data_IF_774532401168
#
_entry.id   IF_774532401168
#
_cell.length_a   1.000
_cell.length_b   1.000
_cell.length_c   1.000
_cell.angle_alpha   90.00
_cell.angle_beta   90.00
_cell.angle_gamma   90.00
#
_symmetry.space_group_name_H-M   'P 1'
#
loop_
_entity.id
_entity.type
_entity.pdbx_description
1 polymer ?
#
# COMPACT_ATOMS: atom_id res chain seq x y z
N UNK A 1 -3.91 0.65 15.76
CA UNK A 1 -3.63 1.89 14.32
C UNK A 1 -2.38 2.80 14.91
N UNK A 2 -2.26 3.00 16.36
CA UNK A 2 -0.78 4.11 16.78
C UNK A 2 0.31 4.17 15.53
N UNK A 3 0.71 2.93 15.99
CA UNK A 3 2.05 2.59 14.72
C UNK A 3 1.75 3.03 13.33
N UNK A 4 1.02 2.94 12.65
CA UNK A 4 0.31 3.58 11.28
C UNK A 4 0.25 5.11 11.06
N UNK A 5 -0.11 5.06 12.25
CA UNK A 5 -0.10 7.02 12.18
C UNK A 5 1.07 7.46 11.70
N UNK A 6 2.33 7.04 12.42
CA UNK A 6 3.44 7.93 12.16
C UNK A 6 4.13 7.38 10.75
N UNK A 7 3.36 6.40 10.09
CA UNK A 7 4.17 5.56 9.05
C UNK A 7 4.89 4.36 9.07
N UNK A 8 4.41 4.02 10.26
CA UNK A 8 5.63 2.85 10.58
C UNK A 8 4.47 1.54 9.90
N UNK A 9 5.78 0.88 9.61
CA UNK A 9 5.12 -0.62 8.57
C UNK A 9 5.91 -2.09 9.74
N UNK A 10 5.26 -3.24 9.85
CA UNK A 10 6.07 -4.45 10.28
C UNK A 10 5.56 -5.17 9.55
N UNK A 11 6.47 -6.28 8.61
CA UNK A 11 6.51 -7.39 8.20
C UNK A 11 7.04 -8.64 9.08
N UNK A 12 6.12 -9.22 9.40
CA UNK A 12 6.44 -10.67 9.75
C UNK A 12 6.19 -11.96 8.80
N UNK A 13 7.52 -12.97 8.74
CA UNK A 13 7.44 -13.65 7.81
C UNK A 13 7.75 -14.79 8.99
N UNK A 14 6.97 -16.62 8.59
CA UNK A 14 7.22 -17.62 9.35
C UNK A 14 6.83 -18.32 8.31
N UNK A 15 8.21 -19.94 8.47
CA UNK A 15 7.45 -20.54 7.39
C UNK A 15 5.98 -22.09 8.62
N UNK A 16 6.14 -21.69 10.09
CA UNK A 16 5.20 -22.71 10.51
C UNK A 16 4.30 -21.42 11.01
N UNK A 17 3.26 -21.42 10.76
CA UNK A 17 1.64 -20.38 11.17
C UNK A 17 1.03 -20.78 12.48
N UNK A 18 1.36 -21.35 13.74
CA UNK A 18 1.12 -21.90 15.16
C UNK A 18 1.16 -20.70 15.84
N UNK A 19 -0.18 -20.55 16.94
CA UNK A 19 0.20 -19.78 17.47
C UNK A 19 0.71 -19.30 18.58
N UNK A 20 1.96 -20.28 18.73
CA UNK A 20 3.27 -19.94 19.74
C UNK A 20 4.44 -19.52 19.00
N UNK A 21 4.25 -19.61 17.21
CA UNK A 21 5.55 -18.59 16.68
C UNK A 21 4.86 -17.43 16.46
N UNK A 22 3.88 -17.25 16.24
CA UNK A 22 3.09 -15.54 15.77
C UNK A 22 1.71 -15.36 16.94
N UNK A 23 1.98 -14.96 17.81
CA UNK A 23 1.26 -14.76 19.29
C UNK A 23 0.39 -13.62 18.72
N UNK A 24 0.75 -12.92 17.92
CA UNK A 24 0.21 -11.40 18.22
C UNK A 24 -0.34 -11.19 16.17
N UNK A 25 -0.82 -12.55 15.96
CA UNK A 25 -1.01 -12.80 13.93
C UNK A 25 -2.69 -12.10 14.07
N UNK A 26 -3.35 -11.59 15.27
CA UNK A 26 -4.69 -10.77 15.09
C UNK A 26 -4.43 -9.74 14.70
N UNK A 27 -2.93 -8.86 14.76
CA UNK A 27 -2.72 -7.63 14.98
C UNK A 27 -2.14 -7.43 13.35
N UNK A 28 -1.93 -8.17 12.53
CA UNK A 28 -2.04 -7.81 11.29
C UNK A 28 -3.18 -7.94 10.33
N UNK A 29 -3.71 -6.74 9.79
CA UNK A 29 -4.81 -6.20 8.64
C UNK A 29 -4.59 -7.19 7.39
N UNK A 30 -3.08 -7.19 7.08
CA UNK A 30 -2.54 -8.08 5.83
C UNK A 30 -2.22 -9.19 5.96
N UNK A 31 -2.31 -10.13 5.58
CA UNK A 31 -1.99 -11.68 5.70
C UNK A 31 -1.49 -12.08 4.52
N UNK A 32 -0.91 -12.87 4.30
CA UNK A 32 -0.05 -13.72 2.69
C UNK A 32 0.03 -15.20 3.22
N UNK A 33 -0.04 -15.95 2.93
CA UNK A 33 0.16 -17.53 2.59
C UNK A 33 0.54 -17.90 1.56
N UNK A 34 1.51 -18.15 1.09
CA UNK A 34 2.38 -19.24 -0.03
C UNK A 34 2.04 -20.44 0.50
N UNK A 35 2.64 -21.35 -0.65
CA UNK A 35 2.10 -22.73 -0.26
C UNK A 35 2.36 -23.42 0.88
N UNK A 36 1.20 -23.84 1.46
CA UNK A 36 0.91 -24.18 2.84
C UNK A 36 1.07 -25.99 2.65
N UNK A 37 1.04 -26.91 3.59
CA UNK A 37 1.45 -28.18 3.45
C UNK A 37 0.15 -28.95 3.70
N UNK A 38 -0.73 -28.35 4.69
CA UNK A 38 -2.13 -28.93 5.69
C UNK A 38 -2.88 -27.12 5.25
N UNK A 39 -4.30 -27.91 5.10
CA UNK A 39 -5.98 -26.98 5.47
C UNK A 39 -6.22 -26.48 6.64
N UNK A 40 -5.25 -26.88 7.57
CA UNK A 40 -4.94 -26.45 8.67
C UNK A 40 -4.40 -25.10 9.19
N UNK A 41 -3.65 -24.97 8.24
CA UNK A 41 -2.21 -24.05 8.27
C UNK A 41 -2.55 -22.76 7.68
N UNK A 42 -4.06 -22.96 6.30
CA UNK A 42 -4.24 -22.36 5.62
C UNK A 42 -5.43 -21.12 6.80
N UNK A 43 -6.45 -21.43 7.79
CA UNK A 43 -7.01 -20.87 8.52
C UNK A 43 -5.94 -20.24 9.66
N UNK A 44 -4.91 -20.90 9.95
CA UNK A 44 -3.88 -20.74 10.94
C UNK A 44 -3.11 -19.20 10.32
N UNK A 45 -2.67 -19.33 9.35
CA UNK A 45 -1.85 -17.94 8.83
C UNK A 45 -2.93 -16.78 8.23
N UNK A 46 -3.83 -17.23 7.55
CA UNK A 46 -4.75 -16.08 6.75
C UNK A 46 -6.06 -16.21 7.83
N UNK A 47 -6.64 -16.63 8.70
CA UNK A 47 -7.62 -16.17 9.74
C UNK A 47 -8.77 -17.13 9.28
N UNK A 48 -9.69 -17.68 10.62
CA UNK A 48 -10.50 -18.44 10.09
C UNK A 48 -11.57 -18.34 9.60
N UNK A 49 -11.91 -20.08 8.68
CA UNK A 49 -12.82 -19.82 7.81
C UNK A 49 -12.66 -19.63 6.43
N UNK A 50 -11.12 -18.82 6.31
CA UNK A 50 -10.67 -18.47 4.68
C UNK A 50 -10.49 -19.47 3.88
N UNK A 51 -10.16 -20.73 4.16
CA UNK A 51 -10.10 -21.51 3.50
C UNK A 51 -11.13 -22.24 2.63
N UNK A 52 -12.57 -22.06 3.46
CA UNK A 52 -13.14 -21.87 2.88
C UNK A 52 -14.26 -21.46 1.87
N UNK A 53 -13.78 -20.39 1.92
CA UNK A 53 -13.78 -18.49 1.09
C UNK A 53 -12.88 -18.77 -0.06
N UNK A 54 -12.21 -20.05 -0.80
CA UNK A 54 -11.58 -20.30 -1.67
C UNK A 54 -9.69 -19.72 -1.65
N UNK A 55 -9.27 -19.74 -0.16
CA UNK A 55 -8.02 -19.66 -0.11
C UNK A 55 -7.12 -21.55 -0.25
N UNK A 56 -7.34 -22.04 -1.27
CA UNK A 56 -6.33 -23.24 -1.14
C UNK A 56 -5.05 -23.20 -1.24
N UNK A 57 -4.57 -22.26 -0.20
CA UNK A 57 -2.72 -22.57 0.00
C UNK A 57 -2.26 -23.87 0.22
N UNK A 58 -3.14 -24.81 0.58
CA UNK A 58 -2.90 -26.34 0.54
C UNK A 58 -2.56 -26.88 -0.62
N UNK A 59 -2.87 -26.24 -1.62
CA UNK A 59 -3.07 -27.07 -2.81
C UNK A 59 -2.58 -26.41 -3.79
N UNK A 60 -1.57 -25.43 -3.47
CA UNK A 60 -0.72 -24.56 -4.47
C UNK A 60 0.44 -25.90 -4.90
N UNK A 61 0.69 -26.16 -6.48
CA UNK A 61 1.65 -27.17 -6.48
C UNK A 61 2.76 -26.68 -6.62
N UNK A 62 4.21 -27.62 -6.10
CA UNK A 62 5.51 -27.12 -5.68
C UNK A 62 6.17 -26.82 -7.56
N UNK A 63 5.77 -26.52 -8.42
CA UNK A 63 5.51 -26.00 -9.77
C UNK A 63 5.51 -24.89 -9.87
N UNK A 64 4.87 -23.90 -8.86
CA UNK A 64 4.46 -22.78 -9.04
C UNK A 64 4.34 -22.43 -8.00
N UNK A 65 6.13 -21.52 -7.84
CA UNK A 65 6.46 -20.99 -7.01
C UNK A 65 6.26 -19.58 -6.95
N UNK A 66 6.25 -18.49 -5.55
CA UNK A 66 5.57 -17.57 -5.79
C UNK A 66 3.62 -17.05 -6.26
N UNK A 67 3.34 -17.93 -5.67
CA UNK A 67 1.96 -17.98 -5.80
C UNK A 67 1.43 -18.04 -4.47
N UNK A 68 0.66 -17.20 -4.22
CA UNK A 68 -0.01 -17.11 -2.48
C UNK A 68 -1.59 -16.68 -2.60
N UNK A 69 -1.77 -16.51 -1.76
CA UNK A 69 -3.28 -15.66 -1.57
C UNK A 69 -2.76 -14.75 -0.69
N UNK A 70 -3.82 -13.83 -0.48
CA UNK A 70 -3.41 -12.36 0.33
C UNK A 70 -5.34 -12.52 0.97
N UNK A 71 -5.03 -11.56 1.87
CA UNK A 71 -6.26 -11.47 2.53
C UNK A 71 -6.24 -10.12 3.40
N UNK A 72 -6.83 -9.46 3.02
CA UNK A 72 -6.74 -8.21 3.58
C UNK A 72 -8.10 -7.78 4.52
N UNK A 73 -7.88 -7.53 5.59
CA UNK A 73 -9.06 -6.91 6.66
C UNK A 73 -10.04 -5.80 5.44
N UNK A 74 -11.23 -6.15 5.47
CA UNK A 74 -12.19 -5.81 5.25
C UNK A 74 -13.03 -6.42 3.95
N UNK A 75 -12.18 -7.02 3.43
CA UNK A 75 -12.44 -7.89 2.16
C UNK A 75 -12.99 -8.96 2.81
N UNK A 76 -14.15 -9.44 1.85
CA UNK A 76 -14.11 -11.09 2.36
C UNK A 76 -13.64 -11.71 1.37
N UNK A 77 -13.25 -11.94 0.18
CA UNK A 77 -12.67 -13.17 -0.41
C UNK A 77 -10.98 -12.82 -0.57
N UNK A 78 -10.21 -13.85 -0.54
CA UNK A 78 -8.96 -13.98 -0.44
C UNK A 78 -8.61 -14.11 -1.58
N UNK A 79 -7.31 -13.23 -2.01
CA UNK A 79 -6.72 -12.58 -3.51
C UNK A 79 -5.79 -13.35 -4.00
N UNK A 80 -6.07 -14.45 -5.05
CA UNK A 80 -4.77 -15.22 -5.37
C UNK A 80 -3.92 -14.33 -6.66
N UNK A 81 -2.70 -14.04 -5.84
CA UNK A 81 -1.55 -13.44 -6.56
C UNK A 81 -0.47 -14.90 -7.09
N UNK A 82 0.74 -14.00 -7.53
CA UNK A 82 1.79 -14.48 -8.42
C UNK A 82 2.86 -12.97 -7.39
N UNK A 83 3.79 -14.07 -7.34
CA UNK A 83 5.00 -12.67 -6.73
C UNK A 83 6.38 -12.70 -7.87
N UNK A 84 6.54 -11.23 -8.32
CA UNK A 84 7.46 -11.83 -9.12
C UNK A 84 8.78 -12.18 -8.29
N UNK A 85 9.98 -13.05 -9.49
CA UNK A 85 11.20 -13.54 -8.73
C UNK A 85 11.88 -12.56 -8.90
N UNK A 86 12.90 -12.57 -7.94
CA UNK A 86 14.17 -11.53 -7.82
C UNK A 86 15.08 -12.37 -6.70
N UNK A 87 16.05 -12.51 -8.26
CA UNK A 87 16.95 -13.32 -7.50
C UNK A 87 18.48 -12.58 -6.44
N UNK A 88 18.97 -13.69 -5.85
CA UNK A 88 20.05 -13.04 -5.20
C UNK A 88 20.82 -11.93 -5.69
N UNK A 89 21.26 -12.23 -6.91
CA UNK A 89 21.95 -10.99 -7.90
C UNK A 89 21.40 -9.92 -7.98
N UNK A 90 20.32 -10.27 -8.23
CA UNK A 90 19.43 -8.74 -8.52
C UNK A 90 19.02 -7.97 -6.99
N UNK A 91 19.41 -8.34 -6.00
CA UNK A 91 19.48 -8.14 -4.68
C UNK A 91 20.91 -7.56 -4.67
N UNK A 92 21.64 -8.29 -4.57
CA UNK A 92 23.41 -7.90 -4.58
C UNK A 92 23.43 -6.56 -4.94
N UNK A 93 23.03 -6.61 -6.76
CA UNK A 93 22.89 -4.98 -7.37
C UNK A 93 22.01 -4.09 -6.60
N UNK A 94 20.89 -4.31 -6.38
CA UNK A 94 20.16 -3.38 -5.60
C UNK A 94 20.75 -3.06 -4.40
N UNK A 95 21.48 -3.85 -3.83
CA UNK A 95 22.31 -3.22 -1.89
C UNK A 95 23.22 -2.45 -2.65
N UNK A 96 24.00 -3.03 -3.51
CA UNK A 96 25.47 -1.85 -4.08
C UNK A 96 25.08 -0.38 -5.04
N UNK A 97 23.61 -0.68 -5.61
CA UNK A 97 23.51 0.80 -6.18
C UNK A 97 22.87 1.78 -5.31
N UNK A 98 22.06 1.15 -3.45
CA UNK A 98 21.01 1.62 -2.97
C UNK A 98 22.24 2.54 -1.47
N UNK A 99 23.68 1.52 -1.46
CA UNK A 99 24.67 1.80 -0.39
C UNK A 99 25.67 2.99 -1.08
N UNK A 100 25.65 2.90 -2.94
CA UNK A 100 27.05 3.40 -3.40
C UNK A 100 26.80 5.01 -3.17
N UNK A 101 28.42 5.46 -2.70
CA UNK A 101 28.26 7.09 -2.37
C UNK A 101 28.26 7.62 -3.51
N UNK A 102 28.35 7.35 -4.70
CA UNK A 102 28.47 7.72 -5.58
C UNK A 102 27.05 8.55 -6.21
N UNK A 103 26.90 9.72 -5.49
CA UNK A 103 25.62 10.87 -5.77
C UNK A 103 25.61 11.49 -7.03
N UNK A 104 24.32 10.54 -7.77
CA UNK A 104 24.24 11.16 -9.45
C UNK A 104 23.67 12.72 -8.65
N UNK A 105 24.36 13.79 -9.14
CA UNK A 105 23.41 14.78 -9.17
C UNK A 105 22.81 15.72 -10.20
N UNK A 106 21.42 14.89 -9.83
CA UNK A 106 20.30 15.41 -10.91
C UNK A 106 19.96 17.33 -10.89
N UNK A 107 20.77 17.86 -11.87
CA UNK A 107 20.50 19.08 -12.33
C UNK A 107 18.80 19.39 -11.76
N UNK A 108 18.51 20.05 -10.87
CA UNK A 108 17.22 20.57 -10.69
C UNK A 108 16.65 21.75 -11.71
N UNK A 109 15.79 21.53 -12.67
CA UNK A 109 15.65 22.63 -13.71
C UNK A 109 15.62 24.08 -13.07
N UNK A 110 16.57 24.61 -13.19
CA UNK A 110 17.04 26.36 -12.58
C UNK A 110 15.85 27.27 -13.01
N UNK A 111 14.53 27.49 -12.56
CA UNK A 111 14.06 28.31 -12.76
C UNK A 111 14.61 29.80 -12.84
N UNK A 112 15.47 30.15 -13.06
CA UNK A 112 16.33 31.30 -13.05
C UNK A 112 17.59 31.57 -14.65
N UNK A 113 17.37 30.39 -15.28
CA UNK A 113 17.89 30.08 -16.51
C UNK A 113 16.89 31.37 -17.68
N UNK A 114 16.18 32.07 -17.24
CA UNK A 114 15.10 32.97 -17.79
C UNK A 114 15.91 34.26 -17.91
N UNK A 115 17.21 34.14 -18.11
CA UNK A 115 17.85 35.25 -18.38
C UNK A 115 18.91 35.41 -19.74
N UNK A 116 18.36 35.12 -21.25
CA UNK A 116 17.92 35.89 -21.80
C UNK A 116 17.11 35.91 -22.81
N UNK A 117 15.71 36.56 -22.41
CA UNK A 117 14.68 36.48 -23.50
C UNK A 117 14.94 37.76 -24.24
N UNK A 118 15.83 38.15 -25.37
CA UNK A 118 15.69 39.35 -26.07
C UNK A 118 14.44 39.82 -25.75
N UNK A 119 14.69 41.51 -25.65
CA UNK A 119 13.48 42.19 -25.11
C UNK A 119 12.74 42.90 -26.57
N UNK A 120 12.79 42.17 -27.83
CA UNK A 120 12.38 42.66 -28.77
C UNK A 120 11.29 41.28 -30.01
N UNK A 121 10.69 40.89 -29.08
CA UNK A 121 9.74 40.32 -29.35
C UNK A 121 7.93 40.55 -28.87
N UNK A 122 7.15 40.72 -29.48
CA UNK A 122 5.92 41.42 -29.40
C UNK A 122 4.90 40.23 -28.47
N UNK A 123 4.77 40.02 -27.52
CA UNK A 123 4.58 39.06 -26.37
C UNK A 123 2.96 38.59 -27.49
N UNK A 124 3.31 37.40 -27.48
CA UNK A 124 1.76 36.93 -27.82
C UNK A 124 1.49 35.55 -26.52
N UNK A 125 0.25 35.99 -26.53
CA UNK A 125 -0.35 35.69 -24.74
C UNK A 125 -0.29 34.05 -24.82
N UNK A 126 0.18 33.32 -24.55
CA UNK A 126 -0.33 31.91 -24.14
C UNK A 126 -1.70 31.71 -23.70
N UNK A 127 -2.49 31.17 -24.50
CA UNK A 127 -4.30 30.95 -23.60
C UNK A 127 -4.00 30.45 -22.24
N UNK A 128 -4.48 30.83 -21.26
CA UNK A 128 -4.65 30.76 -19.94
C UNK A 128 -5.72 29.36 -19.34
N UNK A 129 -6.50 28.53 -20.54
CA UNK A 129 -7.81 28.34 -20.97
C UNK A 129 -7.95 26.54 -20.27
N UNK A 130 -6.40 26.18 -19.65
CA UNK A 130 -6.41 24.40 -18.80
C UNK A 130 -6.22 24.87 -17.08
N UNK A 131 -6.34 25.64 -16.64
CA UNK A 131 -6.76 25.94 -15.35
C UNK A 131 -8.07 25.06 -14.24
N UNK A 132 -8.52 24.52 -14.53
CA UNK A 132 -9.97 23.78 -13.81
C UNK A 132 -9.41 24.17 -12.16
N UNK A 133 -10.10 24.66 -12.04
CA UNK A 133 -10.67 25.72 -10.54
C UNK A 133 -11.59 24.08 -10.21
N UNK A 134 -11.09 23.64 -9.12
CA UNK A 134 -11.52 22.96 -8.25
C UNK A 134 -12.49 23.79 -7.01
N UNK A 135 -13.85 23.87 -7.26
CA UNK A 135 -14.45 24.74 -6.27
C UNK A 135 -14.92 23.72 -4.98
N UNK A 136 -14.55 24.56 -3.93
CA UNK A 136 -14.98 23.53 -2.66
C UNK A 136 -16.23 23.59 -2.60
N UNK A 137 -17.13 23.30 -2.11
CA UNK A 137 -18.58 23.12 -1.85
C UNK A 137 -18.09 23.34 -0.52
N UNK A 138 -18.62 24.26 0.27
CA UNK A 138 -19.12 24.72 2.29
C UNK A 138 -20.56 24.20 1.90
N UNK A 139 -20.92 23.24 2.17
CA UNK A 139 -21.87 22.76 3.00
C UNK A 139 -22.54 23.33 4.27
N UNK A 140 -22.08 24.53 4.44
CA UNK A 140 -22.69 25.00 5.82
C UNK A 140 -24.10 25.32 5.85
N UNK A 141 -24.92 24.64 6.30
CA UNK A 141 -26.23 24.97 6.98
C UNK A 141 -26.40 24.80 8.39
N UNK A 142 -26.01 25.62 9.00
CA UNK A 142 -26.59 25.92 10.62
C UNK A 142 -27.96 26.19 10.50
N UNK A 143 -28.66 25.50 11.32
CA UNK A 143 -30.23 25.56 11.84
C UNK A 143 -30.41 25.11 13.25
N UNK A 144 -30.20 26.08 13.72
CA UNK A 144 -31.00 26.08 15.38
C UNK A 144 -32.33 25.70 15.39
N UNK A 145 -32.50 24.22 16.32
CA UNK A 145 -33.74 24.53 16.92
C UNK A 145 -33.99 23.65 18.05
N UNK A 146 -33.70 24.96 18.85
CA UNK A 146 -34.44 24.93 20.32
C UNK A 146 -35.20 24.16 20.15
N UNK A 147 -35.82 22.73 21.07
CA UNK A 147 -36.91 22.81 21.50
C UNK A 147 -36.78 22.05 22.71
N UNK A 148 -37.07 22.03 24.18
CA UNK A 148 -37.46 21.84 25.43
C UNK A 148 -37.66 19.95 25.81
N UNK A 149 -37.05 19.16 26.49
CA UNK A 149 -37.73 18.13 27.34
C UNK A 149 -37.98 18.56 28.91
N UNK A 150 -38.59 18.61 29.26
CA UNK A 150 -39.12 18.99 30.80
C UNK A 150 -38.98 17.89 31.62
N UNK A 151 -38.34 18.09 32.64
CA UNK A 151 -38.13 16.82 33.60
C UNK A 151 -39.36 15.99 34.36
N UNK A 152 -39.58 14.48 34.57
CA UNK A 152 -39.78 14.43 35.84
C UNK A 152 -39.42 12.87 35.85
#
# INVERSE_FOLDING_TARGET
TQYRAVGGRVVAATQEPIKEVVPMRGLFPTKIALRLEEASYVDMALGEGVRERGAFADQIPDYMPGVAYVKTEGSREPLRVRAAYTGDDDITELVRFATSHDATVLDFPNRDNSTEADENEPADSPNTDDVEHIEVIDDGEDEDDEEGFDAA
#
